data_IF_766126073575
#
_entry.id   IF_766126073575
#
_cell.length_a   1.000
_cell.length_b   1.000
_cell.length_c   1.000
_cell.angle_alpha   90.00
_cell.angle_beta   90.00
_cell.angle_gamma   90.00
#
_symmetry.space_group_name_H-M   'P 1'
#
loop_
_entity.id
_entity.type
_entity.pdbx_description
1 polymer ?
#
# COMPACT_ATOMS: atom_id res chain seq x y z
N UNK A 1 -6.38 -8.40 -6.24
CA UNK A 1 -7.04 -7.40 -7.11
C UNK A 1 -7.00 -6.05 -7.03
N UNK A 2 -8.07 -5.77 -5.75
CA UNK A 2 -7.93 -4.25 -4.88
C UNK A 2 -6.51 -3.78 -5.00
N UNK A 3 -5.59 -4.76 -4.24
CA UNK A 3 -4.41 -4.21 -3.92
C UNK A 3 -3.23 -4.14 -4.96
N UNK A 4 -3.54 -4.64 -6.40
CA UNK A 4 -2.58 -4.39 -7.35
C UNK A 4 -3.20 -3.08 -8.09
N UNK A 5 -4.43 -2.32 -7.54
CA UNK A 5 -4.94 -1.23 -8.33
C UNK A 5 -4.66 0.03 -7.56
N UNK A 6 -4.35 -0.03 -6.39
CA UNK A 6 -4.03 0.74 -5.50
C UNK A 6 -2.50 1.18 -5.51
N UNK A 7 -1.69 -0.32 -5.44
CA UNK A 7 -0.14 0.20 -5.46
C UNK A 7 0.42 0.33 -7.07
N UNK A 8 -0.51 0.26 -7.55
CA UNK A 8 0.07 0.99 -9.45
C UNK A 8 -0.48 2.50 -9.08
N UNK A 9 -1.75 2.69 -7.96
CA UNK A 9 -1.86 4.51 -8.41
C UNK A 9 -0.87 5.10 -7.83
N UNK A 10 -0.41 4.02 -6.69
CA UNK A 10 1.10 5.15 -5.84
C UNK A 10 1.74 5.20 -6.36
N UNK A 11 2.16 3.88 -7.51
CA UNK A 11 3.43 3.99 -8.36
C UNK A 11 3.44 4.97 -9.50
N UNK A 12 2.26 4.93 -9.93
CA UNK A 12 1.99 5.79 -10.74
C UNK A 12 2.18 7.57 -10.18
N UNK A 13 2.13 7.83 -9.47
CA UNK A 13 1.71 9.39 -8.84
C UNK A 13 3.32 9.32 -8.07
N UNK A 14 4.06 8.51 -7.52
CA UNK A 14 5.59 8.23 -7.74
C UNK A 14 6.47 8.77 -8.81
N UNK A 15 6.63 8.11 -9.65
CA UNK A 15 6.61 8.79 -10.73
C UNK A 15 6.63 10.10 -11.56
N UNK A 16 5.37 10.64 -11.28
CA UNK A 16 4.96 11.73 -11.81
C UNK A 16 5.61 12.71 -10.63
N UNK A 17 5.49 12.71 -9.51
CA UNK A 17 6.01 13.58 -8.95
C UNK A 17 8.08 13.28 -8.63
N UNK A 18 8.48 12.69 -9.29
CA UNK A 18 9.81 12.86 -8.94
C UNK A 18 10.41 13.96 -10.75
N UNK A 19 8.98 13.80 -11.48
CA UNK A 19 9.67 15.16 -12.79
C UNK A 19 9.84 16.28 -12.23
N UNK A 20 9.77 16.99 -13.34
CA UNK A 20 10.00 18.76 -12.59
C UNK A 20 8.96 19.32 -11.89
N UNK A 21 9.03 19.82 -11.33
CA UNK A 21 8.04 21.00 -10.28
C UNK A 21 6.87 20.24 -9.87
N UNK A 22 6.89 18.72 -9.91
CA UNK A 22 5.96 17.62 -9.78
C UNK A 22 6.18 17.54 -7.98
N UNK A 23 7.07 17.39 -7.27
CA UNK A 23 6.85 16.59 -6.02
C UNK A 23 6.54 17.59 -4.88
N UNK A 24 4.68 17.52 -4.71
CA UNK A 24 4.24 18.59 -4.03
C UNK A 24 3.19 17.54 -2.80
N UNK A 25 3.43 18.82 -2.04
CA UNK A 25 2.79 17.82 -0.60
C UNK A 25 1.10 16.98 -1.06
N UNK A 26 0.40 17.59 -2.07
CA UNK A 26 -0.52 16.81 -2.71
C UNK A 26 -0.53 15.59 -3.57
N UNK A 27 0.78 15.52 -4.13
CA UNK A 27 0.87 14.44 -5.22
C UNK A 27 1.81 12.92 -3.93
N UNK A 28 2.26 13.72 -2.92
CA UNK A 28 2.70 12.91 -1.87
C UNK A 28 1.50 12.15 -1.77
N UNK A 29 0.67 13.44 -0.81
CA UNK A 29 -0.75 12.68 -0.07
C UNK A 29 -1.37 11.40 -0.38
N UNK A 30 -1.57 11.95 -1.86
CA UNK A 30 -2.01 10.55 -2.96
C UNK A 30 -1.50 9.34 -2.76
N UNK A 31 0.04 9.22 -3.20
CA UNK A 31 0.72 8.08 -2.82
C UNK A 31 0.54 7.81 -1.50
N UNK A 32 0.80 8.33 -0.59
CA UNK A 32 0.13 7.83 0.78
C UNK A 32 -0.87 7.07 0.84
N UNK A 33 -2.15 7.46 0.60
CA UNK A 33 -3.18 7.19 0.03
C UNK A 33 -3.80 5.97 -0.20
N UNK A 34 -3.06 5.99 -1.29
CA UNK A 34 -2.61 4.57 -2.19
C UNK A 34 -2.36 3.39 -1.58
N UNK A 35 -0.69 3.66 -0.83
CA UNK A 35 -0.23 2.74 -0.21
C UNK A 35 -0.54 2.19 1.07
N UNK A 36 -2.10 2.99 2.08
CA UNK A 36 -2.27 2.61 3.29
C UNK A 36 -3.76 1.79 2.41
N UNK A 37 -4.38 1.87 1.20
CA UNK A 37 -5.44 1.27 1.02
C UNK A 37 -5.03 -0.07 0.44
N UNK A 38 -3.71 -0.50 -0.09
CA UNK A 38 -3.22 -1.23 -0.56
C UNK A 38 -2.91 -2.39 0.76
N UNK A 39 -2.16 -1.93 1.75
CA UNK A 39 -2.09 -2.49 2.51
C UNK A 39 -3.19 -2.86 3.38
N UNK A 40 -4.16 -2.37 3.80
CA UNK A 40 -5.74 -2.98 4.19
C UNK A 40 -6.28 -3.89 3.12
N UNK A 41 -5.84 -3.86 1.77
CA UNK A 41 -6.29 -4.69 0.49
C UNK A 41 -5.56 -6.15 1.05
N UNK A 42 -4.35 -5.84 1.36
CA UNK A 42 -3.43 -7.42 1.86
C UNK A 42 -4.08 -7.78 2.64
N UNK A 43 -4.74 -7.02 3.93
CA UNK A 43 -5.38 -7.92 5.16
C UNK A 43 -6.88 -8.28 4.42
N UNK A 44 -7.55 -7.90 3.62
CA UNK A 44 -8.74 -8.45 2.80
C UNK A 44 -9.68 -7.04 3.51
N UNK A 45 -9.26 -6.08 3.89
CA UNK A 45 -9.88 -5.07 4.75
C UNK A 45 -10.25 -3.73 3.56
N UNK A 46 -11.19 -3.53 3.25
CA UNK A 46 -11.63 -2.50 2.38
C UNK A 46 -11.54 -1.23 2.98
N UNK A 47 -10.66 -0.71 1.88
CA UNK A 47 -9.89 0.49 2.98
C UNK A 47 -11.61 1.64 2.50
N UNK A 48 -11.39 2.63 3.79
CA UNK A 48 -12.81 3.39 3.83
C UNK A 48 -12.68 5.12 2.73
N UNK A 49 -13.97 5.16 2.15
CA UNK A 49 -13.39 6.67 1.42
C UNK A 49 -13.48 7.75 2.11
N UNK A 50 -13.84 8.00 3.30
CA UNK A 50 -13.29 9.42 3.93
C UNK A 50 -11.88 9.24 4.97
N UNK A 51 -10.90 9.91 4.36
CA UNK A 51 -9.69 10.57 5.07
C UNK A 51 -9.86 9.94 6.48
N UNK A 52 -10.54 10.09 7.34
CA UNK A 52 -10.60 10.62 9.07
C UNK A 52 -10.66 9.24 8.90
N UNK A 53 -11.78 8.04 8.36
CA UNK A 53 -12.16 6.92 8.59
C UNK A 53 -10.75 5.57 8.17
N UNK A 54 -10.46 6.47 6.74
CA UNK A 54 -9.28 5.73 6.27
C UNK A 54 -7.80 5.35 7.95
N UNK A 55 -7.91 6.74 7.85
CA UNK A 55 -7.19 6.72 8.93
C UNK A 55 -7.14 5.51 10.27
N UNK A 56 -8.21 5.82 10.63
CA UNK A 56 -8.46 4.46 11.86
C UNK A 56 -8.57 3.29 11.92
N UNK A 57 -8.21 3.12 10.43
CA UNK A 57 -8.26 1.91 9.87
C UNK A 57 -6.67 1.30 10.07
N UNK A 58 -5.77 2.83 10.10
CA UNK A 58 -3.93 2.22 9.94
C UNK A 58 -3.93 2.43 11.27
N UNK A 59 -2.60 1.91 11.76
CA UNK A 59 -1.72 1.82 13.03
C UNK A 59 -1.35 3.46 13.16
N UNK A 60 -1.83 3.70 14.65
CA UNK A 60 -0.81 5.12 15.05
C UNK A 60 0.27 5.32 14.60
N UNK A 61 1.08 4.05 14.85
CA UNK A 61 2.40 3.89 14.55
C UNK A 61 3.18 4.02 13.16
N UNK A 62 2.30 4.47 12.61
CA UNK A 62 2.52 4.21 11.19
C UNK A 62 3.05 5.81 10.50
N UNK A 63 4.55 6.04 10.14
CA UNK A 63 4.94 6.91 9.83
C UNK A 63 3.90 7.78 8.73
N UNK A 64 3.09 6.91 7.85
CA UNK A 64 3.03 7.08 6.75
C UNK A 64 2.02 8.42 7.25
N UNK A 65 0.86 7.49 8.17
CA UNK A 65 -0.10 8.23 8.68
C UNK A 65 0.18 9.26 8.99
N UNK A 66 1.22 9.47 9.98
CA UNK A 66 1.36 10.65 10.37
C UNK A 66 1.43 11.88 9.71
N UNK A 67 2.36 11.82 8.81
CA UNK A 67 2.73 12.35 7.28
C UNK A 67 1.15 13.20 7.07
N UNK A 68 0.60 12.09 6.80
CA UNK A 68 -0.92 12.40 6.02
C UNK A 68 -1.93 13.01 6.86
N UNK A 69 -1.84 13.18 7.91
CA UNK A 69 -2.20 14.14 9.41
C UNK A 69 -1.74 15.46 9.26
N UNK A 70 -0.88 15.54 9.02
CA UNK A 70 0.47 16.46 9.07
C UNK A 70 -0.08 17.49 7.75
N UNK A 71 -0.20 16.76 6.73
CA UNK A 71 -0.88 17.49 5.52
C UNK A 71 -2.02 17.92 5.64
N UNK A 72 -3.46 17.33 6.59
CA UNK A 72 -4.25 17.86 6.12
C UNK A 72 -3.96 19.49 7.09
N UNK A 73 -3.62 19.38 7.91
CA UNK A 73 -3.06 20.86 8.65
C UNK A 73 -2.35 22.31 7.50
N UNK A 74 -1.28 21.49 6.13
CA UNK A 74 -0.74 22.02 5.65
C UNK A 74 -1.83 22.49 4.23
N UNK A 75 -2.89 21.54 3.61
CA UNK A 75 -4.06 21.68 3.01
C UNK A 75 -5.27 23.28 3.88
N UNK A 76 -5.44 23.09 4.76
CA UNK A 76 -6.16 24.13 5.82
C UNK A 76 -5.35 25.83 5.03
N UNK A 77 -3.91 25.44 5.29
CA UNK A 77 -3.14 26.74 5.16
C UNK A 77 -3.03 27.15 3.49
N UNK A 78 -3.93 26.18 2.76
CA UNK A 78 -3.72 25.99 1.04
C UNK A 78 -2.18 26.33 0.54
N UNK A 79 -1.51 25.42 1.16
CA UNK A 79 -0.12 25.03 0.89
C UNK A 79 0.16 23.64 0.02
N UNK A 80 -0.94 23.16 -0.19
CA UNK A 80 -1.02 21.81 -0.80
C UNK A 80 -0.69 21.35 -1.99
N UNK A 81 -0.45 22.57 -3.05
CA UNK A 81 0.49 22.88 -4.13
C UNK A 81 1.54 22.73 -4.23
N UNK A 82 2.58 23.43 -2.80
CA UNK A 82 3.36 23.75 -3.13
C UNK A 82 4.50 22.43 -3.01
N UNK A 83 6.23 22.61 -3.42
CA UNK A 83 6.57 21.93 -3.34
C UNK A 83 7.10 21.25 -1.91
N UNK A 84 7.65 20.16 -2.07
CA UNK A 84 8.41 19.88 -0.82
C UNK A 84 9.77 20.16 -0.60
N UNK A 85 10.51 20.94 0.37
CA UNK A 85 12.20 20.98 0.40
C UNK A 85 12.61 19.74 0.14
N UNK A 86 13.82 19.68 -0.59
CA UNK A 86 14.75 18.32 -1.07
C UNK A 86 14.91 17.56 0.11
N UNK A 87 15.04 17.65 0.86
CA UNK A 87 15.44 17.22 2.20
C UNK A 87 14.09 16.16 2.32
N UNK A 88 13.10 17.13 2.79
CA UNK A 88 11.99 15.98 2.60
C UNK A 88 11.24 15.23 1.42
N UNK A 89 11.57 15.72 0.66
CA UNK A 89 11.62 14.67 -0.33
C UNK A 89 12.40 13.19 -0.67
N UNK A 90 13.94 13.57 0.08
CA UNK A 90 14.45 12.73 -0.14
C UNK A 90 13.92 11.41 1.00
N UNK A 91 13.48 12.03 2.02
CA UNK A 91 12.79 11.71 2.94
C UNK A 91 11.69 10.47 2.94
N UNK A 92 11.07 11.25 2.51
CA UNK A 92 9.35 11.02 1.81
C UNK A 92 9.52 9.63 0.58
N UNK A 93 10.64 9.56 -0.15
CA UNK A 93 10.42 8.96 -0.73
C UNK A 93 11.17 7.45 -0.19
N UNK A 94 11.84 7.35 0.80
CA UNK A 94 12.23 6.11 1.15
C UNK A 94 11.49 5.80 2.17
N UNK A 95 10.46 6.47 2.51
CA UNK A 95 9.52 5.83 3.28
C UNK A 95 8.40 5.09 2.41
N UNK A 96 8.06 5.62 1.38
CA UNK A 96 7.66 5.19 0.08
C UNK A 96 7.62 4.18 -0.64
N UNK A 97 9.01 4.00 -0.63
CA UNK A 97 9.69 2.77 -1.12
C UNK A 97 9.70 1.76 -0.41
N UNK A 98 10.06 2.16 0.87
CA UNK A 98 10.06 1.08 2.11
C UNK A 98 8.85 0.43 1.92
N UNK A 99 7.67 1.06 1.90
CA UNK A 99 6.44 0.82 2.46
C UNK A 99 6.12 -0.35 0.95
N UNK A 100 6.34 -0.04 -0.24
CA UNK A 100 5.99 -0.90 -1.19
C UNK A 100 7.05 -2.23 -1.18
N UNK A 101 7.76 -2.19 -1.11
CA UNK A 101 9.07 -3.44 -0.60
C UNK A 101 8.13 -3.94 0.25
N UNK A 102 7.79 -3.88 1.41
CA UNK A 102 7.31 -4.48 2.98
C UNK A 102 5.81 -5.27 2.15
N UNK A 103 4.94 -4.34 1.60
CA UNK A 103 3.63 -4.88 0.49
C UNK A 103 4.00 -5.83 -0.11
N UNK A 104 5.18 -5.41 -1.20
CA UNK A 104 5.32 -6.78 -2.13
C UNK A 104 5.72 -8.19 -1.31
N UNK A 105 6.68 -7.67 -0.49
CA UNK A 105 7.10 -8.95 0.68
C UNK A 105 5.56 -9.72 1.02
N UNK A 106 4.76 -9.45 1.63
CA UNK A 106 3.44 -9.50 2.17
C UNK A 106 2.52 -10.22 0.71
N UNK A 107 2.55 -9.70 -0.10
CA UNK A 107 1.82 -10.26 -1.18
C UNK A 107 2.24 -11.75 -1.49
N UNK A 108 4.11 -11.78 -1.89
CA UNK A 108 4.91 -12.59 -1.96
C UNK A 108 4.60 -14.43 -0.69
N UNK A 109 4.52 -13.51 0.26
CA UNK A 109 3.83 -14.50 1.24
C UNK A 109 2.47 -15.14 1.18
N UNK A 110 1.79 -14.80 0.48
CA UNK A 110 0.11 -14.62 0.47
C UNK A 110 0.12 -15.84 -0.43
N UNK A 111 1.05 -15.23 -2.19
CA UNK A 111 1.69 -16.44 -3.27
C UNK A 111 1.52 -17.80 -2.41
N UNK A 112 3.42 -18.09 -1.83
CA UNK A 112 3.59 -19.12 -1.65
C UNK A 112 2.47 -19.70 -0.73
N UNK A 113 2.03 -19.52 0.51
CA UNK A 113 0.93 -19.75 0.93
C UNK A 113 0.38 -20.66 0.31
N UNK A 114 -0.53 -19.99 -0.81
CA UNK A 114 -1.46 -20.33 -1.54
C UNK A 114 -1.09 -21.51 -2.26
N UNK A 115 0.18 -21.50 -2.77
CA UNK A 115 0.70 -22.48 -3.85
C UNK A 115 0.87 -23.45 -2.88
N UNK A 116 1.16 -23.62 -1.95
CA UNK A 116 1.59 -24.60 -0.95
C UNK A 116 0.10 -25.38 -0.12
N UNK A 117 -0.95 -24.58 -0.15
CA UNK A 117 -2.24 -25.03 0.57
C UNK A 117 -2.72 -26.50 -1.42
N UNK A 118 -2.34 -25.54 -2.09
CA UNK A 118 -2.81 -26.09 -3.49
C UNK A 118 -2.45 -27.69 -3.55
N UNK A 119 -0.97 -27.36 -3.25
CA UNK A 119 -0.18 -28.69 -3.33
C UNK A 119 -0.93 -29.69 -2.36
N UNK A 120 -0.79 -29.42 -1.37
CA UNK A 120 -1.36 -30.24 -0.33
C UNK A 120 -2.32 -30.81 -0.59
N UNK A 121 -3.43 -30.09 -0.88
CA UNK A 121 -5.19 -30.34 -1.25
C UNK A 121 -4.89 -31.43 -2.20
N UNK A 122 -3.85 -31.37 -3.06
CA UNK A 122 -3.99 -31.72 -4.23
C UNK A 122 -3.66 -33.20 -4.32
N UNK A 123 -2.35 -33.59 -3.22
CA UNK A 123 -1.74 -34.64 -2.62
C UNK A 123 -2.88 -35.41 -1.81
N UNK A 124 -3.32 -34.34 -1.15
CA UNK A 124 -4.54 -35.49 -0.16
C UNK A 124 -5.89 -35.99 -1.09
N UNK A 125 -6.16 -35.58 -2.11
CA UNK A 125 -7.59 -35.97 -3.36
C UNK A 125 -6.21 -37.25 -3.85
N UNK A 126 -5.18 -37.20 -4.54
CA UNK A 126 -4.11 -38.35 -4.81
C UNK A 126 -4.69 -39.41 -3.79
N UNK A 127 -4.30 -39.39 -2.64
CA UNK A 127 -4.20 -40.87 -1.41
C UNK A 127 -5.54 -41.20 -1.03
N UNK A 128 -6.84 -40.34 -1.58
CA UNK A 128 -8.05 -40.67 -1.67
C UNK A 128 -8.64 -41.27 -2.25
N UNK A 129 -7.94 -41.07 -3.41
CA UNK A 129 -8.44 -42.00 -4.66
C UNK A 129 -7.71 -43.12 -5.11
N UNK A 130 -6.30 -43.15 -4.10
CA UNK A 130 -5.74 -44.69 -4.26
C UNK A 130 -6.34 -45.44 -2.93
N UNK A 131 -6.93 -45.14 -1.98
CA UNK A 131 -7.61 -45.38 -0.77
C UNK A 131 -8.96 -46.38 -1.55
N UNK A 132 -9.55 -45.41 -1.83
CA UNK A 132 -11.09 -45.81 -2.30
C UNK A 132 -11.06 -46.43 -3.72
N UNK A 133 -10.09 -46.77 -4.67
CA UNK A 133 -10.37 -47.15 -5.91
C UNK A 133 -9.30 -48.18 -5.98
N UNK A 134 -8.71 -48.53 -5.16
CA UNK A 134 -8.12 -49.70 -5.42
C UNK A 134 -8.49 -51.16 -5.71
#
# INVERSE_FOLDING_TARGET
ALYHHYLSLAKGGMKVMQTADNFTYKKVFYSIRGLMSAELATQEVMPELLITDLFAQVSEHDPLRHWAEDYLEIKKQKKEKAQLPEVEQAAILKLLESKIEQLAAKEMQKADRREGLERYLTEYSRHLKQYYYQ
#
